data_IF_798361430715
#
_entry.id   IF_798361430715
#
_cell.length_a   1.000
_cell.length_b   1.000
_cell.length_c   1.000
_cell.angle_alpha   90.00
_cell.angle_beta   90.00
_cell.angle_gamma   90.00
#
_symmetry.space_group_name_H-M   'P 1'
#
loop_
_entity.id
_entity.type
_entity.pdbx_description
1 polymer ?
#
# COMPACT_ATOMS: atom_id res chain seq x y z
N UNK A 1 -17.51 -24.07 -15.03
CA UNK A 1 -16.50 -24.27 -14.11
C UNK A 1 -15.46 -23.18 -13.88
N UNK A 2 -15.05 -22.38 -12.54
CA UNK A 2 -14.58 -21.54 -12.63
C UNK A 2 -13.27 -22.30 -12.82
N UNK A 3 -12.28 -21.42 -13.71
CA UNK A 3 -11.05 -21.32 -14.21
C UNK A 3 -10.72 -21.40 -12.54
N UNK A 4 -9.87 -22.62 -12.03
CA UNK A 4 -8.88 -22.12 -11.13
C UNK A 4 -7.71 -21.47 -11.48
N UNK A 5 -7.70 -20.26 -10.52
CA UNK A 5 -6.86 -19.51 -10.58
C UNK A 5 -5.58 -19.74 -9.60
N UNK A 6 -4.50 -19.86 -10.53
CA UNK A 6 -3.42 -20.45 -10.80
C UNK A 6 -3.11 -19.62 -9.33
N UNK A 7 -2.28 -19.75 -8.18
CA UNK A 7 -1.58 -18.35 -6.63
C UNK A 7 -0.56 -17.84 -7.71
N UNK A 8 -0.84 -16.55 -7.60
CA UNK A 8 0.09 -15.51 -8.32
C UNK A 8 1.82 -16.22 -8.23
N UNK A 9 2.58 -16.45 -8.90
CA UNK A 9 3.97 -17.02 -8.91
C UNK A 9 4.47 -15.72 -8.07
N UNK A 10 5.91 -15.58 -7.49
CA UNK A 10 6.90 -14.68 -6.70
C UNK A 10 8.32 -15.10 -7.17
N UNK A 11 8.65 -14.02 -7.87
CA UNK A 11 10.11 -14.56 -8.56
C UNK A 11 10.52 -12.97 -7.70
N UNK A 12 11.63 -13.66 -7.26
CA UNK A 12 12.74 -12.54 -6.04
C UNK A 12 14.08 -11.99 -6.76
N UNK A 13 14.29 -12.75 -7.80
CA UNK A 13 15.74 -12.22 -8.40
C UNK A 13 14.92 -12.73 -10.44
N UNK A 14 15.82 -12.32 -10.78
CA UNK A 14 15.52 -12.37 -12.65
C UNK A 14 16.01 -13.71 -12.45
N UNK A 15 17.03 -14.53 -11.73
CA UNK A 15 17.40 -15.75 -12.38
C UNK A 15 16.19 -16.86 -12.02
N UNK A 16 15.61 -16.76 -10.99
CA UNK A 16 14.32 -16.74 -10.45
C UNK A 16 13.40 -17.73 -11.89
N UNK A 17 12.92 -16.55 -12.45
CA UNK A 17 12.01 -16.71 -13.97
C UNK A 17 12.71 -17.68 -14.75
N UNK A 18 11.39 -18.88 -14.69
CA UNK A 18 12.08 -20.01 -15.38
C UNK A 18 11.96 -19.29 -16.78
N UNK A 19 13.19 -20.00 -17.96
CA UNK A 19 13.43 -19.86 -19.23
C UNK A 19 12.28 -19.93 -20.38
N UNK A 20 11.09 -20.94 -20.09
CA UNK A 20 9.58 -20.90 -20.37
C UNK A 20 8.25 -20.21 -19.72
N UNK A 21 8.91 -19.25 -19.34
CA UNK A 21 7.43 -18.09 -18.28
C UNK A 21 7.15 -17.43 -19.45
N UNK A 22 7.88 -16.56 -20.41
CA UNK A 22 7.30 -16.14 -21.01
C UNK A 22 6.23 -16.68 -22.45
N UNK A 23 6.04 -15.89 -23.56
CA UNK A 23 6.44 -14.49 -23.32
C UNK A 23 5.39 -13.73 -22.75
N UNK A 24 5.83 -12.53 -22.27
CA UNK A 24 4.76 -11.50 -21.15
C UNK A 24 4.77 -10.61 -21.70
N UNK A 25 3.13 -9.84 -21.07
CA UNK A 25 2.62 -8.65 -20.91
C UNK A 25 2.73 -8.41 -19.58
N UNK A 26 3.70 -7.19 -19.46
CA UNK A 26 4.21 -6.52 -18.19
C UNK A 26 4.10 -4.94 -18.11
N UNK A 27 4.33 -4.86 -16.55
CA UNK A 27 4.69 -3.05 -16.43
C UNK A 27 5.67 -3.03 -14.90
N UNK A 28 6.49 -2.51 -15.33
CA UNK A 28 7.71 -1.88 -14.63
C UNK A 28 7.09 -0.59 -13.42
N UNK A 29 7.55 -0.86 -12.22
CA UNK A 29 6.84 0.16 -11.12
C UNK A 29 7.68 -0.21 -9.82
N UNK A 30 7.45 0.94 -8.93
CA UNK A 30 7.30 0.47 -7.33
C UNK A 30 5.90 0.50 -7.09
N UNK A 31 4.91 0.31 -7.96
CA UNK A 31 3.57 0.08 -7.31
C UNK A 31 3.29 0.15 -5.34
N UNK A 32 4.01 1.54 -5.19
CA UNK A 32 3.66 1.94 -3.63
C UNK A 32 2.30 2.51 -3.98
N UNK A 33 1.59 1.81 -3.04
CA UNK A 33 0.00 2.05 -2.51
C UNK A 33 -0.44 1.12 -3.31
N UNK A 34 -0.50 0.53 -4.72
CA UNK A 34 -1.59 -0.16 -5.68
C UNK A 34 -2.62 0.49 -5.99
N UNK A 35 -2.67 1.54 -6.20
CA UNK A 35 -3.58 2.78 -6.44
C UNK A 35 -4.09 2.69 -7.26
N UNK A 36 -5.25 2.76 -7.55
CA UNK A 36 -6.18 2.91 -8.76
C UNK A 36 -5.56 3.35 -10.58
N UNK A 37 -4.63 3.56 -10.37
CA UNK A 37 -3.91 3.59 -11.72
C UNK A 37 -2.83 3.15 -11.88
N UNK A 38 -1.89 1.86 -11.26
CA UNK A 38 -1.72 0.51 -11.42
C UNK A 38 -3.25 -0.02 -11.47
N UNK A 39 -3.90 -0.28 -10.95
CA UNK A 39 -4.73 -1.60 -10.60
C UNK A 39 -5.49 -1.12 -12.38
N UNK A 40 -5.73 -0.04 -12.64
CA UNK A 40 -6.41 -0.12 -14.22
C UNK A 40 -4.97 -0.53 -15.14
N UNK A 41 -3.85 0.02 -15.21
CA UNK A 41 -2.48 -0.38 -16.03
C UNK A 41 -2.65 -1.92 -15.74
N UNK A 42 -2.31 -2.69 -14.34
CA UNK A 42 -2.45 -4.37 -14.35
C UNK A 42 -3.79 -5.43 -14.83
N UNK A 43 -4.89 -4.50 -14.84
CA UNK A 43 -6.00 -4.94 -15.43
C UNK A 43 -6.20 -4.95 -16.84
N UNK A 44 -5.38 -4.00 -17.72
CA UNK A 44 -5.41 -4.07 -18.96
C UNK A 44 -4.18 -5.29 -19.47
N UNK A 45 -3.07 -5.48 -18.69
CA UNK A 45 -2.04 -6.43 -18.78
C UNK A 45 -2.79 -7.65 -18.44
N UNK A 46 -3.43 -7.94 -17.98
CA UNK A 46 -3.91 -9.23 -16.97
C UNK A 46 -5.06 -9.65 -18.48
N UNK A 47 -5.75 -8.60 -18.92
CA UNK A 47 -7.05 -9.00 -20.11
C UNK A 47 -6.28 -9.13 -21.07
N UNK A 48 -5.87 -8.57 -21.85
CA UNK A 48 -4.07 -8.69 -22.66
C UNK A 48 -3.61 -9.63 -22.84
N UNK A 49 -3.21 -10.69 -21.45
CA UNK A 49 -2.73 -11.89 -21.50
C UNK A 49 -3.04 -12.80 -21.63
N UNK A 50 -4.82 -12.94 -21.04
CA UNK A 50 -5.66 -13.91 -21.41
C UNK A 50 -6.08 -14.34 -22.65
N UNK A 51 -6.48 -12.67 -23.70
CA UNK A 51 -6.97 -12.86 -24.89
C UNK A 51 -5.52 -13.49 -25.49
N UNK A 52 -4.43 -13.60 -25.63
CA UNK A 52 -3.49 -13.59 -26.12
C UNK A 52 -3.04 -15.10 -25.58
N UNK A 53 -3.10 -15.79 -24.78
CA UNK A 53 -2.43 -16.92 -24.13
C UNK A 53 -1.31 -16.74 -23.40
N UNK A 54 -0.79 -15.85 -23.02
CA UNK A 54 0.33 -15.53 -22.68
C UNK A 54 0.64 -14.88 -20.98
N UNK A 55 1.59 -14.67 -20.68
CA UNK A 55 1.50 -14.46 -19.03
C UNK A 55 1.66 -12.87 -18.56
N UNK A 56 1.17 -12.64 -17.91
CA UNK A 56 0.62 -11.22 -17.13
C UNK A 56 1.88 -11.08 -16.21
N UNK A 57 2.78 -10.00 -15.65
CA UNK A 57 3.74 -10.15 -14.75
C UNK A 57 3.49 -8.51 -14.62
N UNK A 58 3.61 -8.08 -13.21
CA UNK A 58 4.14 -6.99 -12.55
C UNK A 58 5.79 -6.66 -12.11
N UNK A 59 6.74 -6.16 -12.77
CA UNK A 59 7.86 -6.24 -12.21
C UNK A 59 8.16 -4.65 -11.00
N UNK A 60 8.47 -5.08 -9.64
CA UNK A 60 8.70 -4.28 -9.10
C UNK A 60 10.08 -4.34 -7.77
N UNK A 61 10.43 -3.64 -7.03
CA UNK A 61 11.49 -3.47 -6.98
C UNK A 61 11.63 -3.35 -5.11
N UNK A 62 12.96 -4.35 -4.33
CA UNK A 62 12.90 -4.72 -3.08
C UNK A 62 14.28 -4.31 -2.81
N UNK A 63 14.91 -3.74 -2.01
CA UNK A 63 14.22 -2.26 -1.64
C UNK A 63 13.77 -1.33 -2.43
N UNK A 64 12.93 -0.25 -1.96
CA UNK A 64 12.20 1.16 -3.09
C UNK A 64 13.55 1.52 -3.36
N UNK A 65 13.52 2.15 -4.80
CA UNK A 65 14.67 2.59 -4.71
C UNK A 65 15.27 3.92 -4.59
N UNK A 66 14.75 4.64 -4.07
CA UNK A 66 15.33 5.96 -3.69
C UNK A 66 15.43 5.55 -2.51
N UNK A 67 14.97 4.57 -1.75
CA UNK A 67 15.92 4.13 -0.01
C UNK A 67 17.69 3.81 -0.73
N UNK A 68 17.79 3.25 -1.90
CA UNK A 68 19.37 3.29 -2.18
C UNK A 68 20.07 4.51 -2.78
N UNK A 69 19.24 4.95 -3.70
CA UNK A 69 19.70 6.48 -4.77
C UNK A 69 19.77 7.37 -3.46
N UNK A 70 18.91 7.74 -2.49
CA UNK A 70 18.86 8.58 -1.53
C UNK A 70 18.28 8.34 -0.23
N UNK A 71 19.26 7.80 0.58
CA UNK A 71 18.79 6.79 2.03
C UNK A 71 18.46 7.82 3.15
N UNK A 72 18.81 9.12 2.97
CA UNK A 72 18.61 10.23 3.93
C UNK A 72 16.98 11.09 3.66
N UNK A 73 16.45 10.37 2.64
CA UNK A 73 15.10 11.19 2.25
C UNK A 73 14.32 10.72 3.10
N UNK A 74 13.96 9.74 4.28
CA UNK A 74 13.30 9.59 5.02
C UNK A 74 11.69 8.89 3.93
N UNK A 75 12.30 8.28 3.19
CA UNK A 75 10.67 7.67 2.52
C UNK A 75 9.85 6.72 3.05
N UNK A 76 8.56 6.96 3.50
CA UNK A 76 7.69 6.55 4.06
C UNK A 76 7.03 5.38 2.90
N UNK A 77 6.70 4.09 3.05
CA UNK A 77 6.10 3.72 1.83
C UNK A 77 4.79 3.64 2.30
N UNK A 78 3.66 3.31 1.40
CA UNK A 78 2.15 3.64 1.59
C UNK A 78 1.82 2.31 1.87
N UNK A 79 2.60 0.97 1.35
CA UNK A 79 2.62 -0.47 1.41
C UNK A 79 3.96 -1.09 1.54
N UNK A 80 4.02 -1.78 3.07
CA UNK A 80 4.97 -2.49 3.37
C UNK A 80 5.14 -4.07 2.24
N UNK A 81 6.22 -3.92 1.51
CA UNK A 81 6.45 -5.44 0.19
C UNK A 81 5.26 -6.69 0.96
N UNK A 82 4.94 -6.95 1.99
CA UNK A 82 4.40 -8.23 2.18
C UNK A 82 2.68 -7.60 1.71
N UNK A 83 2.25 -6.67 2.38
CA UNK A 83 1.23 -5.89 1.71
C UNK A 83 1.13 -5.99 0.20
N UNK A 84 2.15 -5.02 -0.39
CA UNK A 84 2.45 -4.72 -1.74
C UNK A 84 1.91 -6.06 -2.97
N UNK A 85 2.33 -6.80 -2.55
CA UNK A 85 2.39 -8.21 -2.70
C UNK A 85 0.87 -8.90 -3.17
N UNK A 86 0.72 -8.76 -1.44
CA UNK A 86 -0.98 -9.45 -1.20
C UNK A 86 -1.93 -8.20 -2.41
N UNK A 87 -1.57 -7.22 -2.26
CA UNK A 87 -2.45 -6.04 -3.10
C UNK A 87 -2.53 -6.53 -4.80
N UNK A 88 -0.88 -6.80 -5.10
CA UNK A 88 -0.54 -7.12 -6.22
C UNK A 88 -1.13 -8.79 -7.02
N UNK A 89 -1.25 -9.47 -6.25
CA UNK A 89 -2.23 -10.89 -6.49
C UNK A 89 -3.67 -10.42 -6.73
N UNK A 90 -4.10 -9.64 -5.91
CA UNK A 90 -5.70 -9.73 -6.05
C UNK A 90 -5.98 -8.64 -7.50
N UNK A 91 -5.00 -7.86 -8.04
CA UNK A 91 -5.15 -7.89 -9.31
C UNK A 91 -5.34 -9.09 -10.61
N UNK A 92 -4.86 -10.31 -10.05
CA UNK A 92 -5.15 -11.11 -10.86
C UNK A 92 -4.00 -11.60 -12.14
N UNK A 93 -2.78 -10.75 -11.61
CA UNK A 93 -1.50 -11.18 -12.43
C UNK A 93 -1.12 -12.39 -11.94
N UNK A 94 -0.27 -13.16 -13.57
CA UNK A 94 -0.23 -14.13 -13.02
C UNK A 94 1.62 -14.41 -12.30
N UNK A 95 2.13 -13.46 -12.18
CA UNK A 95 3.55 -13.16 -11.99
C UNK A 95 3.91 -11.95 -11.03
N UNK A 96 4.50 -11.40 -10.15
CA UNK A 96 5.47 -10.71 -9.51
C UNK A 96 6.90 -11.19 -9.52
N UNK A 97 7.60 -10.11 -10.44
CA UNK A 97 9.05 -10.14 -10.02
C UNK A 97 9.66 -9.02 -8.95
N UNK A 98 9.58 -9.62 -7.57
CA UNK A 98 10.41 -8.56 -7.09
C UNK A 98 12.09 -8.38 -7.25
N UNK A 99 12.27 -7.73 -8.22
CA UNK A 99 13.81 -7.09 -8.48
C UNK A 99 14.45 -6.64 -7.63
N UNK A 100 15.65 -7.25 -7.04
CA UNK A 100 16.66 -6.86 -5.81
C UNK A 100 16.87 -5.15 -6.57
N UNK A 101 17.09 -4.13 -5.70
CA UNK A 101 17.24 -2.99 -6.41
C UNK A 101 18.69 -2.34 -5.68
N UNK A 102 19.67 -3.01 -6.71
CA UNK A 102 20.88 -2.75 -5.99
C UNK A 102 21.50 -1.63 -6.46
N UNK A 103 22.96 -0.99 -6.29
CA UNK A 103 24.00 0.13 -6.64
C UNK A 103 23.40 -0.24 -8.30
N UNK A 104 24.19 -1.35 -9.00
CA UNK A 104 24.66 -1.70 -10.24
C UNK A 104 23.44 -1.87 -10.71
N UNK A 105 22.71 -2.59 -10.75
CA UNK A 105 20.93 -2.42 -11.18
C UNK A 105 21.08 -0.80 -11.39
N UNK A 106 20.89 0.74 -10.60
CA UNK A 106 20.85 1.80 -10.87
C UNK A 106 21.78 2.57 -11.87
N UNK A 107 22.94 1.36 -11.98
CA UNK A 107 23.92 1.99 -13.12
C UNK A 107 23.75 1.42 -14.44
N UNK A 108 22.79 0.44 -14.75
CA UNK A 108 22.41 -0.07 -15.73
C UNK A 108 21.94 0.98 -16.85
N UNK A 109 22.37 0.70 -18.24
CA UNK A 109 21.81 1.53 -19.05
C UNK A 109 20.51 1.37 -19.58
N UNK A 110 20.12 2.34 -20.06
CA UNK A 110 18.50 2.21 -20.60
C UNK A 110 18.12 0.55 -21.17
N UNK A 111 19.33 0.95 -22.60
CA UNK A 111 19.67 -0.12 -23.29
C UNK A 111 19.79 -1.50 -23.11
N UNK A 112 20.35 -1.69 -22.06
CA UNK A 112 20.99 -2.98 -21.19
C UNK A 112 19.67 -3.10 -20.72
N UNK A 113 19.41 -2.31 -19.43
CA UNK A 113 17.70 -2.73 -18.61
C UNK A 113 16.60 -3.31 -19.91
N UNK A 114 16.35 -2.76 -21.96
CA UNK A 114 15.30 -3.36 -22.02
C UNK A 114 16.19 -4.27 -22.60
N UNK A 115 17.12 -4.49 -23.41
CA UNK A 115 17.86 -5.66 -23.88
C UNK A 115 17.89 -7.01 -22.93
N UNK A 116 18.47 -6.58 -21.96
CA UNK A 116 18.69 -8.04 -21.38
C UNK A 116 17.91 -7.86 -20.21
N UNK A 117 17.14 -7.74 -19.25
CA UNK A 117 15.61 -7.75 -18.59
C UNK A 117 14.47 -7.52 -19.65
N UNK A 118 13.83 -6.81 -20.16
CA UNK A 118 13.15 -6.65 -20.74
C UNK A 118 12.82 -7.64 -21.97
N UNK A 119 13.79 -7.84 -22.94
CA UNK A 119 13.53 -8.98 -23.83
C UNK A 119 13.95 -9.78 -23.50
N UNK A 120 15.02 -10.42 -23.40
CA UNK A 120 16.03 -11.53 -23.02
C UNK A 120 15.66 -12.61 -21.90
N UNK A 121 15.58 -12.03 -21.24
CA UNK A 121 15.31 -12.78 -20.13
C UNK A 121 13.40 -12.97 -19.41
N UNK A 122 12.73 -11.25 -19.63
CA UNK A 122 11.56 -11.79 -20.12
C UNK A 122 10.32 -11.75 -20.76
N UNK A 123 11.01 -12.04 -21.69
CA UNK A 123 10.45 -12.28 -23.19
C UNK A 123 9.33 -11.15 -23.53
N UNK A 124 9.40 -10.14 -23.10
CA UNK A 124 8.37 -8.94 -23.17
C UNK A 124 7.62 -9.08 -24.23
N UNK A 125 6.30 -9.04 -24.44
CA UNK A 125 5.73 -8.66 -25.73
C UNK A 125 5.25 -7.48 -26.05
N UNK A 126 4.36 -6.98 -24.83
CA UNK A 126 4.03 -5.78 -24.26
C UNK A 126 4.06 -5.34 -23.47
N UNK A 127 4.39 -4.30 -22.72
CA UNK A 127 4.58 -2.81 -21.59
C UNK A 127 4.04 -2.07 -21.60
N UNK A 128 3.16 -2.34 -20.32
CA UNK A 128 2.35 -0.79 -20.12
C UNK A 128 2.50 0.10 -18.91
N UNK A 129 2.84 0.95 -19.63
CA UNK A 129 3.71 2.20 -18.39
C UNK A 129 2.51 3.62 -18.29
N UNK A 130 2.47 4.23 -17.24
CA UNK A 130 2.49 6.06 -17.36
C UNK A 130 3.23 6.55 -18.08
N UNK A 131 2.45 7.99 -18.08
CA UNK A 131 2.94 8.71 -18.89
C UNK A 131 4.25 9.43 -18.19
N UNK A 132 4.97 9.51 -17.03
CA UNK A 132 5.68 9.86 -16.32
C UNK A 132 6.80 8.79 -15.92
N UNK A 133 7.13 7.09 -16.70
CA UNK A 133 8.09 6.17 -16.68
C UNK A 133 9.22 7.01 -17.30
N UNK A 134 10.13 6.58 -15.94
CA UNK A 134 11.40 6.68 -16.36
C UNK A 134 11.98 5.28 -15.57
N UNK A 135 13.41 4.78 -16.37
CA UNK A 135 14.20 4.06 -16.33
C UNK A 135 15.63 4.38 -16.20
N UNK A 136 16.52 3.40 -16.23
CA UNK A 136 18.36 3.42 -16.69
C UNK A 136 18.25 4.28 -15.52
N UNK A 137 20.25 4.36 -15.80
CA UNK A 137 20.98 4.95 -15.15
C UNK A 137 20.17 6.78 -15.01
N UNK A 138 20.08 7.15 -14.09
CA UNK A 138 19.69 8.60 -13.91
C UNK A 138 18.84 8.97 -14.63
N UNK A 139 17.77 7.81 -14.57
CA UNK A 139 16.39 7.99 -15.45
C UNK A 139 16.41 8.99 -16.57
N UNK A 140 17.72 8.28 -17.46
CA UNK A 140 17.84 8.60 -18.59
C UNK A 140 17.24 7.68 -19.98
N UNK A 141 16.34 6.86 -19.67
CA UNK A 141 14.70 6.34 -20.10
C UNK A 141 13.50 6.94 -20.19
N UNK A 142 12.82 7.12 -21.11
CA UNK A 142 11.62 7.89 -20.72
C UNK A 142 10.75 6.44 -21.76
N UNK A 143 9.43 7.38 -22.07
CA UNK A 143 9.01 6.62 -22.94
C UNK A 143 8.90 6.35 -24.08
N UNK A 144 9.32 7.16 -24.91
CA UNK A 144 9.50 7.29 -26.24
C UNK A 144 10.67 6.74 -26.39
N UNK A 145 11.97 6.93 -25.86
CA UNK A 145 13.43 5.73 -26.18
C UNK A 145 12.68 4.12 -25.99
N UNK A 146 11.78 4.07 -24.86
CA UNK A 146 10.94 2.97 -24.49
C UNK A 146 10.31 2.32 -25.88
N UNK A 147 9.96 3.37 -26.47
CA UNK A 147 8.99 2.90 -27.55
C UNK A 147 9.92 2.70 -28.99
N UNK A 148 11.26 3.17 -28.82
CA UNK A 148 12.24 3.00 -30.07
C UNK A 148 12.78 2.06 -29.84
N UNK A 149 13.04 1.52 -28.19
CA UNK A 149 13.63 -0.26 -28.40
C UNK A 149 12.82 -0.79 -28.35
N UNK A 150 11.43 -0.94 -27.98
CA UNK A 150 10.42 -1.39 -28.40
C UNK A 150 10.41 -1.93 -29.77
N UNK A 151 10.17 -0.91 -30.46
CA UNK A 151 10.34 -1.08 -32.37
C UNK A 151 11.22 -1.77 -32.62
N UNK A 152 12.65 -1.47 -32.24
CA UNK A 152 14.21 -2.52 -32.05
C UNK A 152 13.92 -3.62 -31.79
N UNK A 153 13.57 -4.24 -30.58
CA UNK A 153 13.82 -5.50 -30.05
C UNK A 153 11.86 -6.49 -30.29
N UNK A 154 11.28 -5.99 -30.74
CA UNK A 154 10.24 -6.33 -31.12
C UNK A 154 8.79 -6.53 -29.99
N UNK A 155 8.85 -5.67 -29.09
CA UNK A 155 8.10 -5.60 -28.30
C UNK A 155 6.93 -4.00 -28.04
N UNK A 156 5.49 -4.14 -28.00
CA UNK A 156 4.61 -3.12 -28.02
C UNK A 156 4.61 -2.42 -26.99
N UNK A 157 4.91 -0.79 -27.11
CA UNK A 157 4.85 -0.14 -25.73
C UNK A 157 3.61 0.80 -25.57
N UNK A 158 2.83 0.42 -24.61
CA UNK A 158 1.09 1.17 -24.82
C UNK A 158 1.30 2.31 -23.26
N UNK A 159 1.28 3.48 -23.20
CA UNK A 159 1.59 4.46 -22.63
C UNK A 159 0.14 5.28 -21.98
N UNK A 160 0.05 5.27 -20.91
CA UNK A 160 -0.92 5.14 -20.21
C UNK A 160 -1.17 7.16 -19.53
N UNK A 161 -2.09 7.75 -20.19
CA UNK A 161 -2.40 8.99 -19.32
C UNK A 161 -2.06 9.20 -17.90
N UNK A 162 -2.37 10.73 -17.06
CA UNK A 162 -2.54 10.68 -15.72
C UNK A 162 -3.64 10.75 -15.48
N UNK A 163 -4.19 9.83 -14.54
CA UNK A 163 -5.01 9.35 -14.46
C UNK A 163 -5.99 10.30 -13.01
N UNK A 164 -6.32 11.57 -13.34
CA UNK A 164 -7.39 12.42 -12.17
C UNK A 164 -8.53 12.02 -11.84
N UNK A 165 -8.82 11.76 -10.58
CA UNK A 165 -10.09 11.30 -9.84
C UNK A 165 -10.69 12.98 -9.08
N UNK A 166 -11.93 13.26 -9.79
CA UNK A 166 -12.32 14.51 -9.04
C UNK A 166 -11.27 16.13 -9.32
N UNK A 167 -10.81 15.96 -10.30
CA UNK A 167 -9.60 16.82 -10.40
C UNK A 167 -8.08 16.48 -9.78
N UNK A 168 -8.18 15.51 -9.06
CA UNK A 168 -6.75 14.66 -8.30
C UNK A 168 -5.82 14.10 -8.95
N UNK A 169 -4.90 14.21 -9.23
CA UNK A 169 -3.98 13.06 -9.22
C UNK A 169 -3.86 11.91 -9.00
N UNK A 170 -3.83 10.87 -9.48
CA UNK A 170 -3.75 9.45 -8.70
C UNK A 170 -2.09 9.17 -9.07
N UNK A 171 -1.71 9.32 -7.55
CA UNK A 171 0.00 8.50 -7.74
C UNK A 171 0.20 8.81 -6.29
N UNK A 172 1.26 8.06 -5.95
CA UNK A 172 1.55 7.49 -4.27
C UNK A 172 2.24 9.07 -3.61
N UNK A 173 2.63 9.99 -4.71
CA UNK A 173 3.13 10.86 -4.16
C UNK A 173 1.97 12.03 -3.82
N UNK A 174 1.14 11.96 -4.51
CA UNK A 174 -0.13 13.11 -3.86
C UNK A 174 -0.87 12.26 -3.07
N UNK A 175 -1.36 10.51 -2.66
CA UNK A 175 -1.75 9.76 -1.57
C UNK A 175 -0.91 9.95 -0.45
N UNK A 176 0.41 10.26 -0.19
CA UNK A 176 1.38 10.40 0.75
C UNK A 176 0.78 11.53 1.24
N UNK A 177 1.13 12.76 0.27
CA UNK A 177 0.43 14.10 1.06
C UNK A 177 -1.13 13.82 1.94
N UNK A 178 -2.09 13.60 1.68
CA UNK A 178 -3.34 13.22 1.85
C UNK A 178 -3.38 12.29 3.19
N UNK A 179 -2.62 11.75 3.17
CA UNK A 179 -2.78 10.60 4.24
C UNK A 179 -1.86 11.58 5.78
N UNK A 180 -0.49 12.19 5.16
CA UNK A 180 0.43 12.98 6.22
C UNK A 180 -1.20 14.28 6.86
N UNK A 181 -1.75 14.92 5.82
CA UNK A 181 -2.77 15.59 6.36
C UNK A 181 -3.55 15.17 6.96
N UNK A 182 -3.90 14.21 7.11
CA UNK A 182 -5.24 12.91 8.12
C UNK A 182 -6.24 12.83 6.92
N UNK A 183 -6.26 13.47 5.74
CA UNK A 183 -7.24 13.04 4.95
C UNK A 183 -7.82 11.90 4.11
N UNK A 184 -7.79 10.65 5.06
CA UNK A 184 -7.88 9.18 4.91
C UNK A 184 -9.05 8.55 3.92
N UNK A 185 -10.10 9.65 4.10
CA UNK A 185 -11.31 9.36 3.07
C UNK A 185 -10.68 9.81 1.77
N UNK A 186 -10.59 11.26 1.54
CA UNK A 186 -9.76 10.97 -0.34
C UNK A 186 -8.93 10.09 -0.44
N UNK A 187 -8.01 10.05 0.14
CA UNK A 187 -6.93 8.86 0.04
C UNK A 187 -7.79 7.49 -0.39
N UNK A 188 -8.71 7.44 0.06
CA UNK A 188 -9.20 6.42 -0.27
C UNK A 188 -9.67 6.35 -1.31
N UNK A 189 -10.26 6.91 -1.98
CA UNK A 189 -11.37 7.19 -3.41
C UNK A 189 -9.84 7.32 -4.46
N UNK A 190 -8.59 7.59 -3.60
CA UNK A 190 -7.24 7.63 -4.98
C UNK A 190 -7.09 5.63 -5.00
N UNK A 191 -6.58 5.26 -3.86
CA UNK A 191 -6.69 3.92 -3.57
C UNK A 191 -7.46 2.54 -4.06
N UNK A 192 -8.63 3.20 -3.71
CA UNK A 192 -10.01 2.55 -3.98
C UNK A 192 -10.23 1.86 -3.10
N UNK A 193 -9.58 1.71 -1.76
CA UNK A 193 -9.84 0.91 -0.26
C UNK A 193 -9.03 2.01 0.52
N UNK A 194 -9.61 1.49 1.84
CA UNK A 194 -9.16 2.11 3.00
C UNK A 194 -7.67 1.94 3.07
N UNK A 195 -7.02 3.04 3.44
CA UNK A 195 -5.43 3.25 4.01
C UNK A 195 -5.64 2.12 4.81
N UNK A 196 -4.62 1.34 5.15
CA UNK A 196 -4.35 0.38 5.95
C UNK A 196 -3.00 0.35 6.79
N UNK A 197 -2.56 -0.19 8.46
CA UNK A 197 -1.59 -0.50 8.86
C UNK A 197 -1.74 -1.96 9.54
N UNK A 198 -0.83 -2.66 9.27
CA UNK A 198 -0.71 -4.13 9.42
C UNK A 198 0.66 -3.68 10.80
N UNK A 199 0.23 -4.61 11.71
CA UNK A 199 1.50 -4.58 12.84
C UNK A 199 0.86 -5.73 13.24
N UNK A 200 1.34 -6.00 14.80
CA UNK A 200 1.19 -6.92 15.40
C UNK A 200 0.71 -6.02 17.15
N UNK A 201 0.44 -6.85 18.18
CA UNK A 201 -0.34 -5.89 19.11
C UNK A 201 1.42 -5.81 20.42
N UNK A 202 1.34 -4.44 20.60
CA UNK A 202 2.42 -4.05 21.43
C UNK A 202 2.45 -3.90 22.48
N UNK A 203 3.24 -4.32 23.52
CA UNK A 203 3.03 -3.91 24.44
C UNK A 203 2.25 -2.75 25.47
N UNK A 204 0.97 -2.50 25.60
CA UNK A 204 0.27 -1.65 26.51
C UNK A 204 0.86 -1.31 28.08
N UNK A 205 0.82 0.26 28.12
CA UNK A 205 0.71 -0.01 29.68
C UNK A 205 0.08 -0.37 30.84
N UNK A 206 -1.26 -1.37 30.08
CA UNK A 206 -2.39 -1.81 31.08
C UNK A 206 -3.46 -1.24 31.11
N UNK A 207 -3.42 0.56 31.08
CA UNK A 207 -4.49 1.61 31.47
C UNK A 207 -6.00 1.41 30.78
N UNK A 208 -6.01 0.67 29.85
CA UNK A 208 -7.15 0.26 29.29
C UNK A 208 -7.98 -0.13 29.64
N UNK A 209 -7.33 -1.53 30.80
CA UNK A 209 -8.28 -2.56 31.76
C UNK A 209 -8.58 -1.83 32.71
N UNK A 210 -7.93 -0.96 32.89
CA UNK A 210 -8.51 -0.51 34.57
C UNK A 210 -9.53 0.44 33.90
N UNK A 211 -10.17 0.94 33.02
CA UNK A 211 -10.96 2.31 32.58
C UNK A 211 -12.10 1.55 31.62
N UNK A 212 -12.49 0.21 31.58
CA UNK A 212 -13.84 -0.36 30.96
C UNK A 212 -13.79 -0.18 29.88
N UNK A 213 -12.84 -0.11 28.39
CA UNK A 213 -12.50 -0.23 27.28
C UNK A 213 -11.68 -0.78 26.26
N UNK A 214 -11.46 -2.12 25.80
CA UNK A 214 -10.39 -2.41 25.42
C UNK A 214 -9.36 -1.88 24.47
N UNK A 215 -8.56 -1.05 24.75
CA UNK A 215 -7.47 -0.76 23.63
C UNK A 215 -6.04 -1.48 23.54
N UNK A 216 -5.94 -1.45 22.17
CA UNK A 216 -5.17 -2.05 21.57
C UNK A 216 -3.92 -0.96 20.95
N UNK A 217 -2.92 -1.27 21.90
CA UNK A 217 -1.52 -0.66 20.81
C UNK A 217 -1.34 -1.18 20.30
N UNK A 218 -0.66 -0.48 19.20
CA UNK A 218 0.31 -1.37 17.79
C UNK A 218 1.47 -1.35 18.35
N UNK A 219 2.05 -2.24 17.76
CA UNK A 219 3.77 -2.64 17.71
C UNK A 219 4.51 -1.18 17.04
N UNK A 220 5.99 -0.68 17.11
CA UNK A 220 6.35 0.04 16.60
C UNK A 220 6.57 -0.35 14.89
N UNK A 221 5.76 1.08 14.36
CA UNK A 221 5.31 0.63 12.66
C UNK A 221 6.28 1.87 12.36
N UNK A 222 7.20 1.55 11.16
CA UNK A 222 7.98 2.23 10.24
C UNK A 222 7.49 3.19 9.27
N UNK A 223 6.69 2.80 8.64
CA UNK A 223 6.08 3.11 7.30
C UNK A 223 5.44 4.17 7.76
N UNK A 224 4.77 4.24 6.51
CA UNK A 224 3.52 5.77 6.22
C UNK A 224 2.48 6.05 7.10
N UNK A 225 2.37 6.45 8.16
CA UNK A 225 1.24 6.48 9.33
C UNK A 225 0.08 8.18 8.82
N UNK A 226 -0.96 7.73 9.09
CA UNK A 226 -1.63 9.03 8.94
C UNK A 226 -1.51 10.23 9.73
N UNK A 227 -1.75 11.60 9.53
CA UNK A 227 -1.43 12.59 10.36
C UNK A 227 -1.83 12.52 11.78
N UNK A 228 -1.45 13.26 12.37
CA UNK A 228 -1.97 13.38 14.33
C UNK A 228 -3.81 13.20 14.02
N UNK A 229 -4.16 12.60 14.81
CA UNK A 229 -5.79 12.70 14.83
C UNK A 229 -6.00 11.60 15.48
N UNK A 230 -7.95 11.70 15.57
CA UNK A 230 -8.86 10.55 15.79
C UNK A 230 -9.32 9.98 14.78
N UNK A 231 -9.81 8.92 14.77
CA UNK A 231 -10.07 7.77 13.37
C UNK A 231 -11.59 7.77 13.49
N UNK A 232 -11.84 7.42 12.69
CA UNK A 232 -12.90 5.91 12.69
C UNK A 232 -12.32 4.94 11.93
N UNK A 233 -11.97 3.74 12.34
CA UNK A 233 -11.37 2.54 11.71
C UNK A 233 -12.25 1.50 11.88
N UNK A 234 -11.97 0.01 11.26
CA UNK A 234 -12.60 -1.41 11.29
C UNK A 234 -11.08 -1.39 11.77
N UNK A 235 -10.72 -2.29 12.67
CA UNK A 235 -9.74 -2.99 13.30
C UNK A 235 -10.11 -4.84 13.01
N UNK A 236 -9.19 -5.30 12.46
CA UNK A 236 -8.65 -6.69 12.35
C UNK A 236 -8.15 -7.35 13.16
N UNK A 237 -8.22 -8.57 14.01
CA UNK A 237 -7.22 -8.84 14.73
C UNK A 237 -7.52 -10.54 14.60
N UNK A 238 -6.17 -10.70 14.49
CA UNK A 238 -6.62 -12.56 13.88
C UNK A 238 -7.39 -12.32 12.68
N UNK A 239 -8.61 -13.05 12.89
CA UNK A 239 -9.93 -13.30 11.85
C UNK A 239 -10.96 -12.86 12.35
N UNK A 240 -10.93 -12.12 13.49
CA UNK A 240 -12.13 -10.96 14.06
C UNK A 240 -11.81 -9.77 13.70
N UNK A 241 -13.23 -9.19 12.82
CA UNK A 241 -13.32 -7.26 12.44
C UNK A 241 -14.08 -6.58 13.19
N UNK A 242 -13.38 -5.98 14.55
CA UNK A 242 -14.78 -4.70 14.95
C UNK A 242 -14.41 -3.85 14.28
N UNK A 243 -15.77 -2.86 14.74
CA UNK A 243 -15.90 -1.36 14.14
C UNK A 243 -14.70 -0.54 15.11
N UNK A 244 -14.11 0.68 15.03
CA UNK A 244 -13.34 0.68 16.02
C UNK A 244 -12.95 2.14 16.07
N UNK A 245 -12.55 2.92 16.74
CA UNK A 245 -11.59 4.49 16.87
C UNK A 245 -10.60 4.51 17.33
N UNK A 246 -9.68 5.13 16.60
CA UNK A 246 -7.97 4.65 16.50
C UNK A 246 -7.58 6.44 16.74
N UNK A 247 -6.88 6.52 17.67
CA UNK A 247 -6.06 7.68 17.51
C UNK A 247 -4.42 7.61 17.50
N UNK A 248 -4.19 8.14 16.14
CA UNK A 248 -2.67 8.75 15.73
C UNK A 248 -2.16 9.79 16.84
N UNK A 249 -0.98 9.88 17.29
CA UNK A 249 -0.60 10.58 17.57
C UNK A 249 0.49 10.46 18.56
N UNK A 250 1.52 11.39 19.43
CA UNK A 250 2.49 11.74 20.65
C UNK A 250 1.37 11.28 21.41
N UNK A 251 1.69 11.03 22.90
CA UNK A 251 1.21 10.38 24.21
C UNK A 251 1.71 12.18 24.63
N UNK A 252 0.92 12.81 24.93
CA UNK A 252 1.38 13.97 25.83
C UNK A 252 1.07 13.63 26.96
N UNK A 253 0.84 12.31 27.86
CA UNK A 253 0.41 12.64 28.95
C UNK A 253 0.68 12.03 30.75
N UNK A 254 2.51 11.56 29.88
CA UNK A 254 3.02 10.99 31.05
C UNK A 254 4.79 10.60 30.73
N UNK A 255 5.14 12.16 30.52
CA UNK A 255 6.58 12.11 30.40
C UNK A 255 7.80 11.71 29.54
N UNK A 256 7.17 10.70 28.53
CA UNK A 256 7.92 10.43 27.22
C UNK A 256 7.33 10.67 26.00
N UNK A 257 7.58 11.92 25.28
CA UNK A 257 6.73 11.55 24.08
C UNK A 257 6.99 10.38 23.39
N UNK A 258 6.28 10.05 22.98
CA UNK A 258 6.33 8.33 22.24
C UNK A 258 5.10 8.30 21.34
N UNK A 259 5.27 8.30 20.01
CA UNK A 259 4.52 8.70 19.10
C UNK A 259 3.62 7.35 19.35
N UNK A 260 2.23 6.88 18.86
CA UNK A 260 1.58 5.87 19.33
C UNK A 260 0.06 5.76 18.42
N UNK A 261 -0.04 4.50 18.18
CA UNK A 261 -1.31 4.35 17.70
C UNK A 261 -2.17 2.99 17.80
N UNK A 262 -2.90 4.06 19.01
CA UNK A 262 -3.97 3.43 19.80
C UNK A 262 -5.34 2.84 19.55
N UNK A 263 -5.57 1.47 19.18
CA UNK A 263 -7.02 1.59 18.89
C UNK A 263 -8.22 0.89 19.57
N UNK A 264 -9.19 1.67 20.29
CA UNK A 264 -10.44 1.30 20.93
C UNK A 264 -10.99 0.46 19.91
N UNK A 265 -11.07 -0.56 20.58
CA UNK A 265 -12.55 -1.35 20.11
C UNK A 265 -14.04 -1.67 20.55
N UNK A 266 -14.80 -1.24 19.44
CA UNK A 266 -15.94 -0.73 19.75
C UNK A 266 -17.00 -2.73 19.67
N UNK A 267 -18.18 -2.49 20.43
CA UNK A 267 -18.73 -3.61 21.09
C UNK A 267 -17.66 -5.25 20.98
N UNK A 268 -16.61 -4.78 21.76
CA UNK A 268 -15.90 -5.79 22.19
C UNK A 268 -16.07 -7.12 23.10
N UNK A 269 -15.85 -8.08 22.51
CA UNK A 269 -16.14 -9.30 23.74
C UNK A 269 -13.84 -9.70 23.59
N UNK A 270 -14.05 -10.71 24.80
CA UNK A 270 -12.03 -11.16 25.29
C UNK A 270 -12.34 -11.87 24.18
N UNK A 271 -10.97 -11.66 23.27
CA UNK A 271 -10.15 -12.17 22.99
C UNK A 271 -8.66 -12.58 23.07
N UNK A 272 -8.21 -13.58 23.40
CA UNK A 272 -6.68 -13.85 23.26
C UNK A 272 -6.06 -13.05 22.66
N UNK A 273 -4.95 -11.99 22.87
CA UNK A 273 -3.80 -11.69 22.20
C UNK A 273 -2.48 -12.11 22.94
N UNK A 274 -1.68 -12.55 21.51
CA UNK A 274 -0.22 -12.72 22.42
C UNK A 274 0.63 -11.78 21.22
N UNK A 275 1.69 -11.73 21.86
CA UNK A 275 2.38 -10.49 21.20
C UNK A 275 2.79 -10.51 19.33
N UNK A 276 2.26 -12.13 18.60
CA UNK A 276 2.31 -12.04 17.48
C UNK A 276 0.86 -11.83 16.86
N UNK A 277 0.27 -11.70 17.56
CA UNK A 277 -1.07 -11.13 17.15
C UNK A 277 -1.11 -9.99 15.48
N UNK A 278 -1.49 -10.77 15.03
CA UNK A 278 -1.76 -9.53 13.48
C UNK A 278 -3.18 -8.23 13.96
N UNK A 279 -2.66 -7.55 14.08
CA UNK A 279 -3.53 -6.07 14.02
C UNK A 279 -3.79 -5.13 12.52
N UNK A 280 -4.42 -5.30 11.94
CA UNK A 280 -4.71 -4.68 10.94
C UNK A 280 -5.97 -3.64 11.12
N UNK A 281 -5.29 -2.11 10.93
CA UNK A 281 -6.27 -1.13 11.38
C UNK A 281 -6.57 -0.48 9.97
N UNK A 282 -7.79 -0.29 9.48
CA UNK A 282 -8.53 0.47 8.39
C UNK A 282 -8.46 1.83 8.61
N UNK A 283 -8.32 2.90 8.09
CA UNK A 283 -8.53 4.28 7.96
C UNK A 283 -9.52 4.84 7.35
N UNK A 284 -10.70 4.93 8.01
CA UNK A 284 -12.39 5.31 7.43
C UNK A 284 -12.66 6.45 6.98
N UNK A 285 -12.35 7.28 8.40
CA UNK A 285 -12.75 9.17 8.29
C UNK A 285 -12.01 9.52 9.35
N UNK A 286 -11.28 10.66 8.74
CA UNK A 286 -11.10 11.37 10.53
C UNK A 286 -12.18 12.15 10.97
N UNK A 287 -11.73 11.47 12.59
CA UNK A 287 -12.85 12.37 13.44
C UNK A 287 -12.58 13.60 13.98
N UNK A 288 -11.74 14.35 14.04
CA UNK A 288 -10.46 15.35 14.74
C UNK A 288 -9.31 15.23 14.62
N UNK A 289 -8.88 16.17 15.37
CA UNK A 289 -7.53 16.64 15.53
C UNK A 289 -7.03 15.93 16.59
N UNK A 290 -5.81 15.89 17.12
CA UNK A 290 -5.38 15.66 18.32
C UNK A 290 -5.74 16.70 19.51
N UNK A 291 -5.56 16.42 20.58
CA UNK A 291 -6.09 17.37 21.84
C UNK A 291 -5.71 17.20 22.91
N UNK A 292 -5.02 17.96 23.88
CA UNK A 292 -4.73 17.76 25.17
C UNK A 292 -5.50 18.22 25.74
N UNK A 293 -5.93 17.61 27.39
CA UNK A 293 -6.99 17.33 27.79
C UNK A 293 -6.86 17.76 29.20
N UNK A 294 -7.37 18.58 30.19
CA UNK A 294 -7.03 19.42 31.54
C UNK A 294 -7.28 17.91 32.46
N UNK A 295 -8.03 17.49 32.52
CA UNK A 295 -8.13 16.04 33.46
C UNK A 295 -8.43 14.87 32.69
N UNK A 296 -8.93 13.91 33.38
CA UNK A 296 -9.04 12.31 32.96
C UNK A 296 -10.43 12.41 32.48
N UNK A 297 -11.20 13.26 33.29
CA UNK A 297 -12.83 13.53 33.49
C UNK A 297 -12.96 13.98 31.75
N UNK A 298 -12.35 14.92 31.75
CA UNK A 298 -12.48 15.78 30.18
C UNK A 298 -11.97 14.90 29.23
N UNK A 299 -11.30 13.73 29.37
CA UNK A 299 -10.53 12.57 28.20
C UNK A 299 -11.97 11.82 28.00
N UNK A 300 -12.53 11.30 28.86
CA UNK A 300 -13.57 10.39 28.98
C UNK A 300 -14.58 10.94 28.50
N UNK A 301 -14.81 11.81 28.57
CA UNK A 301 -16.08 12.68 27.98
C UNK A 301 -15.91 12.57 26.80
N UNK A 302 -14.83 13.13 26.29
CA UNK A 302 -14.56 13.31 24.67
C UNK A 302 -14.29 11.71 23.99
N UNK A 303 -13.84 10.99 24.61
CA UNK A 303 -13.76 9.38 23.94
C UNK A 303 -15.23 8.85 23.92
N UNK A 304 -16.03 9.63 25.10
CA UNK A 304 -17.67 8.80 24.53
C UNK A 304 -18.02 9.64 23.73
N UNK A 305 -17.46 11.02 23.41
CA UNK A 305 -17.95 11.71 21.90
C UNK A 305 -17.66 11.18 20.78
N UNK A 306 -16.51 10.72 20.62
CA UNK A 306 -15.89 10.40 19.28
C UNK A 306 -16.17 8.82 19.44
N UNK A 307 -16.51 7.52 20.59
CA UNK A 307 -17.07 6.75 20.08
C UNK A 307 -18.89 6.79 19.59
N UNK A 308 -19.49 7.54 19.86
CA UNK A 308 -20.83 8.14 19.52
C UNK A 308 -21.03 8.24 18.09
N UNK A 309 -20.05 9.45 17.80
CA UNK A 309 -19.73 9.86 16.37
C UNK A 309 -19.17 8.72 15.28
N UNK A 310 -18.48 7.88 16.03
CA UNK A 310 -18.17 6.69 14.74
C UNK A 310 -18.68 5.27 15.01
N UNK A 311 -20.45 5.39 15.86
CA UNK A 311 -20.92 4.53 15.93
C UNK A 311 -21.83 4.59 15.07
N UNK A 312 -22.11 6.27 14.45
CA UNK A 312 -23.46 6.69 14.07
C UNK A 312 -22.66 7.12 12.48
N UNK A 313 -21.72 6.39 12.12
CA UNK A 313 -20.95 6.51 11.05
C UNK A 313 -21.09 5.20 10.47
N UNK A 314 -20.99 3.77 11.22
CA UNK A 314 -21.24 2.79 11.36
C UNK A 314 -22.70 2.39 10.76
N UNK A 315 -23.54 2.82 11.54
CA UNK A 315 -24.75 2.92 11.17
C UNK A 315 -25.02 3.11 10.03
N UNK A 316 -25.05 4.88 9.30
CA UNK A 316 -25.25 5.02 8.03
C UNK A 316 -24.71 4.58 6.78
N UNK A 317 -23.49 3.06 7.08
CA UNK A 317 -22.77 2.73 5.95
C UNK A 317 -23.59 1.62 6.61
N UNK A 318 -24.30 1.11 7.70
CA UNK A 318 -25.15 -0.41 7.30
C UNK A 318 -26.48 0.04 6.17
N UNK A 319 -26.80 1.17 6.32
CA UNK A 319 -27.92 1.70 5.10
C UNK A 319 -28.41 1.71 4.27
N UNK A 320 -26.92 1.68 3.54
CA UNK A 320 -26.27 1.85 2.32
C UNK A 320 -25.90 0.60 1.23
N UNK A 321 -25.74 -0.09 2.07
CA UNK A 321 -25.55 -1.76 1.68
C UNK A 321 -26.76 -1.83 1.85
#
# INVERSE_FOLDING_TARGET
MPALYESMQIFHKLEDVPAGFGPTLLSVGNFDGVHRAHTRVLADIVSGARKQGRKSMAVTFEPHPIRILRPDSGLKLLTPTPEKLRLLEATGVDAVLLLPFTRDLSLMTPRDFAHDILKSKLQTREMHEGYNFHFGNKAAGDLNLLTEFGREMGFEVKAYPELRLRGEPVSSTHIRKLLGEGRVSRARHLLARPFSILSTAGRGRGYGSKYTVPTINLSRYEELVPGDGVYVTRTRVGEECFDSVTNVGNRPTFGTESFAIETHLLNFHPIELNPETEVEIHFLQRLRNEIKFPSVEALREQIGKDVRKAQRYFHLLQLRD
#
